data_IF_904627220813
#
_entry.id   IF_904627220813
#
_cell.length_a   1.000
_cell.length_b   1.000
_cell.length_c   1.000
_cell.angle_alpha   90.00
_cell.angle_beta   90.00
_cell.angle_gamma   90.00
#
_symmetry.space_group_name_H-M   'P 1'
#
loop_
_entity.id
_entity.type
_entity.pdbx_description
1 polymer ?
#
# COMPACT_ATOMS: atom_id res chain seq x y z
N UNK A 1 2.63 19.66 -0.71
CA UNK A 1 2.48 18.81 -1.95
C UNK A 1 0.98 18.51 -2.51
N UNK A 2 1.26 18.85 -4.29
CA UNK A 2 -0.16 18.60 -5.43
C UNK A 2 -0.91 17.67 -4.83
N UNK A 3 -1.40 17.07 -3.93
CA UNK A 3 -2.33 15.71 -3.95
C UNK A 3 -3.26 15.95 -5.06
N UNK A 4 -3.71 17.10 -5.85
CA UNK A 4 -4.24 17.71 -6.55
C UNK A 4 -4.43 17.11 -8.47
N UNK A 5 -3.30 16.45 -8.23
CA UNK A 5 -2.47 16.46 -9.62
C UNK A 5 -2.30 15.06 -9.57
N UNK A 6 -2.82 13.90 -8.72
CA UNK A 6 -2.65 12.72 -8.86
C UNK A 6 -4.38 12.22 -9.41
N UNK A 7 -4.25 11.38 -10.43
CA UNK A 7 -5.40 11.55 -11.34
C UNK A 7 -6.15 10.40 -10.51
N UNK A 8 -7.10 10.71 -9.26
CA UNK A 8 -7.74 10.13 -8.51
C UNK A 8 -8.65 8.93 -9.21
N UNK A 9 -9.30 9.15 -10.02
CA UNK A 9 -10.67 8.54 -10.96
C UNK A 9 -9.86 7.05 -11.23
N UNK A 10 -8.78 7.01 -11.95
CA UNK A 10 -7.70 5.77 -12.40
C UNK A 10 -7.52 4.98 -11.35
N UNK A 11 -6.65 5.51 -9.14
CA UNK A 11 -6.53 4.91 -8.57
C UNK A 11 -7.71 3.85 -8.14
N UNK A 12 -8.93 5.22 -8.24
CA UNK A 12 -10.39 4.89 -7.10
C UNK A 12 -10.80 3.51 -8.33
N UNK A 13 -10.49 3.61 -9.95
CA UNK A 13 -11.26 2.14 -10.46
C UNK A 13 -10.40 1.03 -10.58
N UNK A 14 -9.32 1.27 -9.93
CA UNK A 14 -8.47 -0.34 -9.06
C UNK A 14 -8.45 -0.80 -10.39
N UNK A 15 -7.78 -0.71 -11.43
CA UNK A 15 -8.30 -1.22 -12.73
C UNK A 15 -6.36 -1.50 -13.10
N UNK A 16 -5.73 -2.17 -12.39
CA UNK A 16 -3.79 -2.52 -12.97
C UNK A 16 -3.88 -3.41 -13.68
N UNK A 17 -5.04 -3.27 -15.11
CA UNK A 17 -4.39 -4.02 -16.63
C UNK A 17 -3.49 -3.40 -17.09
N UNK A 18 -2.38 -3.72 -17.63
CA UNK A 18 -2.08 -2.83 -18.77
C UNK A 18 -3.15 -2.71 -20.12
N UNK A 19 -3.08 -1.28 -20.26
CA UNK A 19 -3.51 -1.26 -21.61
C UNK A 19 -2.50 -0.48 -22.54
N UNK A 20 -2.64 -1.74 -23.65
CA UNK A 20 -1.42 -1.28 -25.08
C UNK A 20 -1.81 0.08 -25.77
N UNK A 21 -2.92 0.79 -25.59
CA UNK A 21 -3.23 2.15 -25.79
C UNK A 21 -3.07 3.21 -25.47
N UNK A 22 -2.67 2.83 -23.74
CA UNK A 22 -2.15 4.00 -23.11
C UNK A 22 -1.04 2.93 -22.08
N UNK A 23 0.16 3.59 -22.49
CA UNK A 23 1.40 2.65 -22.03
C UNK A 23 1.70 3.14 -20.36
N UNK A 24 1.63 4.69 -19.96
CA UNK A 24 1.92 5.49 -18.92
C UNK A 24 0.72 5.24 -17.97
N UNK A 25 -0.02 4.05 -18.06
CA UNK A 25 -1.41 3.62 -16.98
C UNK A 25 -0.58 3.54 -15.70
N UNK A 26 0.61 2.12 -16.09
CA UNK A 26 1.40 1.48 -14.98
C UNK A 26 1.99 2.76 -14.28
N UNK A 27 2.61 3.66 -15.27
CA UNK A 27 3.05 4.60 -14.57
C UNK A 27 2.57 5.57 -13.28
N UNK A 28 1.06 6.00 -13.62
CA UNK A 28 0.25 6.64 -13.11
C UNK A 28 -0.43 5.50 -11.55
N UNK A 29 -0.29 4.46 -11.64
CA UNK A 29 -0.48 3.39 -10.53
C UNK A 29 0.96 3.52 -9.94
N UNK A 30 2.02 3.61 -10.20
CA UNK A 30 3.49 3.45 -9.66
C UNK A 30 3.73 4.45 -8.51
N UNK A 31 2.62 5.38 -8.28
CA UNK A 31 2.58 6.61 -7.44
C UNK A 31 2.95 6.24 -6.39
N UNK A 32 3.79 5.76 -5.70
CA UNK A 32 4.52 5.09 -4.73
C UNK A 32 4.71 6.03 -3.51
N UNK A 33 3.97 6.04 -2.85
CA UNK A 33 3.64 6.69 -1.38
C UNK A 33 3.46 8.18 -1.71
N UNK A 34 2.46 9.05 -2.63
CA UNK A 34 1.84 10.32 -2.28
C UNK A 34 1.99 10.87 -1.07
N UNK A 35 1.89 10.04 -0.19
CA UNK A 35 1.45 10.41 1.30
C UNK A 35 2.70 10.20 2.51
N UNK A 36 3.80 10.29 1.66
CA UNK A 36 5.06 10.39 2.88
C UNK A 36 5.17 11.34 3.66
N UNK A 37 5.28 10.67 4.95
CA UNK A 37 5.30 11.41 6.12
C UNK A 37 3.96 12.43 6.18
N UNK A 38 2.96 12.16 5.37
CA UNK A 38 1.34 12.68 5.79
C UNK A 38 0.62 12.24 5.78
N UNK A 39 0.44 10.76 5.74
CA UNK A 39 -0.41 9.80 6.45
C UNK A 39 0.09 9.69 7.92
N UNK A 40 -0.83 9.86 9.15
CA UNK A 40 -0.26 9.50 10.51
C UNK A 40 -0.74 7.77 10.39
N UNK A 41 0.17 7.23 11.34
CA UNK A 41 0.37 5.83 11.46
C UNK A 41 -0.86 5.51 12.23
N UNK A 42 -1.87 6.16 13.35
CA UNK A 42 -3.26 6.20 13.22
C UNK A 42 -4.06 6.44 12.36
N UNK A 43 -3.96 6.64 11.16
CA UNK A 43 -5.14 6.50 9.98
C UNK A 43 -4.86 4.98 9.38
N UNK A 44 -3.37 4.22 9.55
CA UNK A 44 -3.78 2.78 8.89
C UNK A 44 -4.82 1.61 9.97
N UNK A 45 -5.48 1.03 9.09
CA UNK A 45 -6.53 -0.14 9.64
C UNK A 45 -5.52 -1.21 10.20
N UNK A 46 -4.69 -1.60 9.45
CA UNK A 46 -3.70 -2.39 9.71
C UNK A 46 -2.61 -3.16 8.28
N UNK A 47 -1.70 -3.95 8.22
CA UNK A 47 -0.69 -4.35 7.74
C UNK A 47 -1.00 -5.60 7.13
N UNK A 48 -0.93 -5.58 5.87
CA UNK A 48 -1.11 -6.66 5.12
C UNK A 48 0.16 -7.21 4.86
N UNK A 49 1.06 -8.72 4.72
CA UNK A 49 2.03 -9.29 4.40
C UNK A 49 2.06 -10.68 4.01
N UNK A 50 2.64 -11.02 2.92
CA UNK A 50 2.41 -12.64 2.46
C UNK A 50 2.76 -13.59 3.08
N UNK A 51 3.86 -14.07 3.80
CA UNK A 51 3.79 -15.12 4.72
C UNK A 51 4.06 -14.52 6.42
N UNK A 52 4.00 -15.50 7.47
CA UNK A 52 4.14 -15.44 8.56
C UNK A 52 5.55 -14.93 9.20
N UNK A 53 6.56 -15.36 8.54
CA UNK A 53 7.53 -14.89 9.02
C UNK A 53 7.63 -12.99 8.94
N UNK A 54 7.31 -12.73 7.63
CA UNK A 54 7.14 -11.31 7.66
C UNK A 54 6.38 -10.95 8.58
N UNK A 55 5.15 -11.21 9.08
CA UNK A 55 4.09 -11.07 9.97
C UNK A 55 4.64 -10.82 11.34
N UNK A 56 5.51 -11.71 11.43
CA UNK A 56 6.02 -11.89 12.93
C UNK A 56 7.38 -10.65 12.87
N UNK A 57 8.34 -10.05 12.36
CA UNK A 57 9.17 -9.30 12.13
C UNK A 57 8.43 -8.00 12.18
N UNK A 58 7.44 -7.62 11.53
CA UNK A 58 6.23 -6.51 11.24
C UNK A 58 5.98 -6.44 12.74
N UNK A 59 5.29 -7.35 13.78
CA UNK A 59 4.99 -7.06 14.47
C UNK A 59 5.73 -7.17 15.88
N UNK A 60 7.15 -7.36 15.86
CA UNK A 60 7.86 -6.89 16.46
C UNK A 60 8.27 -5.44 16.24
N UNK A 61 8.30 -5.26 15.05
CA UNK A 61 8.65 -3.40 14.91
C UNK A 61 7.83 -2.44 15.20
N UNK A 62 6.31 -2.98 15.20
CA UNK A 62 5.17 -2.05 15.90
C UNK A 62 5.40 -2.04 17.00
N UNK A 63 5.50 -3.39 17.96
CA UNK A 63 5.77 -3.35 19.41
C UNK A 63 7.12 -2.17 19.50
N UNK A 64 7.69 -3.12 19.08
CA UNK A 64 9.22 -1.94 19.80
C UNK A 64 9.30 -0.15 19.48
N UNK A 65 7.81 0.04 18.72
CA UNK A 65 7.99 1.48 18.21
C UNK A 65 7.03 2.43 19.17
N UNK A 66 6.25 0.93 20.02
CA UNK A 66 5.05 1.34 20.73
C UNK A 66 3.89 1.45 20.19
N UNK A 67 3.64 1.26 19.47
CA UNK A 67 2.29 1.24 18.42
C UNK A 67 1.68 0.03 18.40
N UNK A 68 -0.24 0.23 18.24
CA UNK A 68 -0.53 -0.30 18.45
C UNK A 68 -1.80 -0.85 16.57
N UNK A 69 -0.99 -1.51 15.74
CA UNK A 69 -1.28 -1.68 14.72
C UNK A 69 -1.46 -3.27 14.09
N UNK A 70 -2.81 -3.68 13.91
CA UNK A 70 -2.64 -5.35 13.34
C UNK A 70 -2.11 -5.27 11.94
N UNK A 71 -1.55 -6.88 12.56
CA UNK A 71 -0.68 -7.23 10.93
C UNK A 71 -1.10 -8.42 10.46
N UNK A 72 -1.24 -8.95 9.36
CA UNK A 72 -1.79 -10.23 9.17
C UNK A 72 -1.22 -10.71 7.89
N UNK A 73 -1.29 -11.69 8.18
CA UNK A 73 -0.66 -12.44 6.32
C UNK A 73 -2.28 -12.92 5.84
N UNK A 74 -1.40 -12.02 4.46
CA UNK A 74 -2.42 -12.88 3.35
C UNK A 74 -1.64 -13.36 2.17
N UNK A 75 -0.97 -14.38 2.14
CA UNK A 75 -0.86 -15.20 0.83
C UNK A 75 -1.73 -15.25 -0.51
N UNK A 76 -2.82 -14.91 -0.02
CA UNK A 76 -3.89 -15.45 -1.51
C UNK A 76 -4.18 -13.93 -2.01
N UNK A 77 -3.73 -12.86 -0.79
CA UNK A 77 -3.75 -11.52 -1.96
C UNK A 77 -2.41 -11.08 -2.95
N UNK A 78 -1.64 -11.89 -2.77
CA UNK A 78 -0.21 -11.52 -3.51
C UNK A 78 -0.16 -12.95 -5.05
N UNK A 79 0.29 -12.39 -5.77
CA UNK A 79 0.15 -13.06 -7.04
C UNK A 79 0.98 -14.54 -6.83
N UNK A 80 0.55 -15.46 -7.31
CA UNK A 80 1.63 -16.53 -7.18
C UNK A 80 2.29 -16.68 -8.80
#
# INVERSE_FOLDING_TARGET
MNLDQIDWPIIQKRDFKRDPDDPRKMERYQAEALIHHHLPITGLLGIMCYDDAMKERIEQDVAARGLTLPVHARPGWYFQ
#
